data_IF_493845753329
#
_entry.id   IF_493845753329
#
_cell.length_a   1.000
_cell.length_b   1.000
_cell.length_c   1.000
_cell.angle_alpha   90.00
_cell.angle_beta   90.00
_cell.angle_gamma   90.00
#
_symmetry.space_group_name_H-M   'P 1'
#
loop_
_entity.id
_entity.type
_entity.pdbx_description
1 polymer ?
#
# COMPACT_ATOMS: atom_id res chain seq x y z
N UNK A 1 8.61 10.47 -11.55
CA UNK A 1 7.67 10.80 -12.12
C UNK A 1 6.91 10.21 -10.63
N UNK A 2 6.65 9.04 -10.49
CA UNK A 2 5.53 9.27 -8.99
C UNK A 2 6.13 10.05 -7.84
N UNK A 3 7.26 10.36 -7.65
CA UNK A 3 7.37 10.93 -6.53
C UNK A 3 7.16 12.29 -6.84
N UNK A 4 7.41 12.70 -7.93
CA UNK A 4 7.09 14.46 -8.56
C UNK A 4 5.06 14.39 -8.39
N UNK A 5 4.93 13.51 -8.58
CA UNK A 5 3.42 13.76 -8.53
C UNK A 5 2.65 13.52 -6.78
N UNK A 6 3.63 12.63 -6.20
CA UNK A 6 3.41 13.02 -4.51
C UNK A 6 3.54 13.87 -4.18
N UNK A 7 5.05 14.80 -4.46
CA UNK A 7 5.35 15.70 -3.90
C UNK A 7 4.42 17.58 -4.25
N UNK A 8 3.56 16.78 -5.29
CA UNK A 8 2.72 18.06 -6.35
C UNK A 8 1.56 17.82 -5.07
N UNK A 9 0.94 16.95 -4.76
CA UNK A 9 -0.63 16.47 -4.08
C UNK A 9 -0.34 16.86 -2.55
N UNK A 10 1.29 16.87 -2.05
CA UNK A 10 0.89 17.34 -0.70
C UNK A 10 1.48 18.08 0.13
N UNK A 11 1.82 19.38 -1.37
CA UNK A 11 1.95 20.64 -1.09
C UNK A 11 1.36 21.58 -0.01
N UNK A 12 -0.33 21.34 0.12
CA UNK A 12 -0.77 21.79 0.64
C UNK A 12 -0.88 20.89 2.24
N UNK A 13 -0.54 20.15 2.52
CA UNK A 13 -0.68 18.96 3.85
C UNK A 13 -0.09 20.03 4.95
N UNK A 14 -0.84 19.99 5.68
CA UNK A 14 0.25 20.17 7.11
C UNK A 14 1.38 19.48 7.98
N UNK A 15 1.66 18.32 7.08
CA UNK A 15 2.23 16.91 7.61
C UNK A 15 3.89 16.91 6.71
N UNK A 16 4.75 16.75 7.99
CA UNK A 16 6.06 16.12 7.73
C UNK A 16 5.94 15.28 6.97
N UNK A 17 6.30 14.52 5.70
CA UNK A 17 6.41 13.41 4.47
C UNK A 17 7.35 13.22 4.13
N UNK A 18 7.97 11.84 4.66
CA UNK A 18 8.94 11.11 4.45
C UNK A 18 8.75 9.58 3.48
N UNK A 19 9.40 9.78 2.28
CA UNK A 19 9.09 8.52 1.68
C UNK A 19 10.36 7.28 1.72
N UNK A 20 9.91 6.05 2.11
CA UNK A 20 10.95 5.08 2.03
C UNK A 20 10.47 4.27 0.87
N UNK A 21 11.47 3.81 -0.01
CA UNK A 21 11.37 3.11 -1.38
C UNK A 21 11.53 2.07 -0.89
N UNK A 22 11.38 0.60 -1.14
CA UNK A 22 11.32 -1.06 -1.03
C UNK A 22 11.58 -1.57 -2.47
N UNK A 23 13.09 -1.37 -2.69
CA UNK A 23 13.42 -1.59 -4.27
C UNK A 23 13.31 -3.35 -3.95
N UNK A 24 12.54 -4.58 -4.76
CA UNK A 24 12.54 -5.19 -4.52
C UNK A 24 13.51 -5.80 -5.41
N UNK A 25 14.68 -5.68 -5.73
CA UNK A 25 15.72 -5.89 -6.82
C UNK A 25 15.39 -5.95 -8.22
N UNK A 26 15.41 -4.58 -8.42
CA UNK A 26 15.05 -4.14 -9.78
C UNK A 26 16.01 -3.91 -10.48
N UNK A 27 16.49 -4.69 -11.92
CA UNK A 27 17.10 -4.29 -12.56
C UNK A 27 17.10 -2.77 -13.92
N UNK A 28 16.06 -2.40 -14.06
CA UNK A 28 15.60 -1.52 -15.07
C UNK A 28 15.41 -0.01 -14.58
N UNK A 29 15.30 0.11 -13.62
CA UNK A 29 14.79 1.86 -12.87
C UNK A 29 16.13 2.03 -11.38
N UNK A 30 16.83 2.76 -11.65
CA UNK A 30 17.22 3.65 -10.37
C UNK A 30 16.34 5.40 -10.10
N UNK A 31 16.04 5.28 -8.84
CA UNK A 31 15.82 6.40 -8.49
C UNK A 31 16.96 8.04 -8.79
N UNK A 32 17.00 8.37 -9.61
CA UNK A 32 17.62 9.62 -10.30
C UNK A 32 18.01 10.22 -8.75
N UNK A 33 19.24 11.07 -8.57
CA UNK A 33 19.90 11.73 -7.90
C UNK A 33 19.46 13.29 -7.41
N UNK A 34 18.98 13.52 -8.82
CA UNK A 34 18.55 14.76 -9.31
C UNK A 34 17.16 15.23 -8.94
N UNK A 35 16.08 14.83 -8.34
CA UNK A 35 15.07 15.19 -8.39
C UNK A 35 14.93 16.31 -7.42
N UNK A 36 14.47 17.38 -8.03
CA UNK A 36 14.16 18.57 -6.65
C UNK A 36 12.67 18.40 -6.52
N UNK A 37 12.90 17.98 -4.96
CA UNK A 37 11.02 17.74 -4.19
C UNK A 37 11.18 19.12 -3.07
N UNK A 38 9.93 19.69 -3.07
CA UNK A 38 9.65 20.76 -2.39
C UNK A 38 9.31 20.67 -1.25
N UNK A 39 8.29 19.18 -1.15
CA UNK A 39 7.48 19.30 -0.45
C UNK A 39 7.90 17.68 0.79
N UNK A 40 8.62 16.73 -0.16
CA UNK A 40 8.88 15.54 0.61
C UNK A 40 10.26 15.43 1.31
N UNK A 41 9.81 15.42 2.74
CA UNK A 41 11.28 16.00 3.95
C UNK A 41 12.43 15.03 3.65
N UNK A 42 11.87 13.87 3.40
CA UNK A 42 13.61 13.22 3.35
C UNK A 42 12.68 11.61 2.40
N UNK A 43 13.85 10.97 1.65
CA UNK A 43 13.69 10.11 0.93
C UNK A 43 14.87 8.79 1.31
N UNK A 44 14.39 7.94 1.42
CA UNK A 44 14.93 6.43 1.74
C UNK A 44 14.85 5.77 1.30
N UNK A 45 15.95 4.46 0.66
CA UNK A 45 15.51 3.42 -0.11
C UNK A 45 16.49 1.86 0.71
N UNK A 46 15.77 1.20 0.33
CA UNK A 46 16.32 0.11 0.92
C UNK A 46 16.22 -0.71 -0.24
N UNK A 47 17.46 -1.37 -1.32
CA UNK A 47 17.33 -2.47 -1.97
C UNK A 47 17.60 -3.83 -1.46
N UNK A 48 16.39 -4.55 -1.97
CA UNK A 48 16.48 -6.21 -1.34
C UNK A 48 17.91 -6.93 -2.24
N UNK A 49 18.26 -7.62 -1.30
CA UNK A 49 19.46 -8.84 -2.15
C UNK A 49 18.81 -9.53 -2.90
N UNK A 50 17.50 -10.05 -3.07
CA UNK A 50 16.95 -10.96 -4.11
C UNK A 50 15.17 -10.07 -4.30
N UNK A 51 14.99 -10.32 -5.30
CA UNK A 51 13.33 -10.97 -5.48
C UNK A 51 12.63 -11.06 -4.73
N UNK A 52 11.80 -11.02 -3.85
CA UNK A 52 10.80 -11.16 -2.68
C UNK A 52 9.51 -11.26 -2.89
N UNK A 53 8.77 -10.44 -3.59
CA UNK A 53 7.53 -10.24 -4.16
C UNK A 53 6.98 -9.21 -3.04
N UNK A 54 5.98 -8.15 -3.59
CA UNK A 54 5.22 -7.21 -3.29
C UNK A 54 4.90 -7.39 -1.58
N UNK A 55 4.49 -8.76 -1.05
CA UNK A 55 4.08 -8.98 0.10
C UNK A 55 5.16 -9.13 1.29
N UNK A 56 6.10 -9.34 0.71
CA UNK A 56 7.20 -8.92 1.32
C UNK A 56 8.53 -7.60 1.57
N UNK A 57 8.07 -6.95 0.66
CA UNK A 57 8.09 -5.58 0.57
C UNK A 57 7.61 -4.80 1.39
N UNK A 58 6.18 -4.67 1.59
CA UNK A 58 5.59 -4.42 2.32
C UNK A 58 5.55 -4.57 4.18
N UNK A 59 6.22 -5.98 4.18
CA UNK A 59 6.54 -6.73 5.59
C UNK A 59 8.01 -5.55 6.00
N UNK A 60 8.90 -5.71 5.01
CA UNK A 60 10.05 -4.68 5.51
C UNK A 60 10.18 -3.47 5.46
N UNK A 61 9.24 -2.82 4.46
CA UNK A 61 9.51 -1.63 4.74
C UNK A 61 8.37 -1.36 6.46
N UNK A 62 7.37 -2.00 6.52
CA UNK A 62 6.52 -1.52 7.69
C UNK A 62 7.55 -1.94 9.18
N UNK A 63 8.53 -2.83 9.11
CA UNK A 63 9.11 -3.71 10.04
C UNK A 63 10.44 -2.40 10.04
N UNK A 64 10.50 -1.66 9.08
CA UNK A 64 12.11 -0.86 9.07
C UNK A 64 11.51 -0.12 9.61
N UNK A 65 10.31 0.45 9.29
CA UNK A 65 10.00 2.00 9.92
C UNK A 65 9.33 1.99 11.39
N UNK A 66 9.01 1.11 11.78
CA UNK A 66 8.57 0.51 12.77
C UNK A 66 9.96 0.68 14.07
N UNK A 67 10.82 -0.25 13.55
CA UNK A 67 12.05 -0.02 14.36
C UNK A 67 13.17 1.21 14.40
N UNK A 68 13.27 1.66 13.20
CA UNK A 68 13.92 2.79 13.34
C UNK A 68 13.86 4.24 12.86
N UNK A 69 12.27 4.41 12.58
CA UNK A 69 11.84 6.42 12.31
C UNK A 69 10.75 6.31 13.39
N UNK A 70 10.93 7.30 13.39
CA UNK A 70 9.80 8.29 14.17
C UNK A 70 8.76 8.72 13.29
N UNK A 71 7.92 8.15 13.66
CA UNK A 71 6.65 8.28 12.80
C UNK A 71 5.16 8.21 13.43
N UNK A 72 3.94 9.06 13.08
CA UNK A 72 2.65 8.76 13.58
C UNK A 72 1.66 7.76 12.09
N UNK A 73 1.62 7.62 11.22
CA UNK A 73 1.38 7.24 10.48
C UNK A 73 2.51 6.73 9.19
N UNK A 74 1.97 5.45 8.75
CA UNK A 74 2.29 4.73 6.86
C UNK A 74 1.52 4.45 6.27
N UNK A 75 1.66 5.06 5.20
CA UNK A 75 0.95 4.48 3.69
C UNK A 75 1.41 4.01 3.04
N UNK A 76 1.51 2.73 3.03
CA UNK A 76 2.16 1.86 1.64
C UNK A 76 1.21 2.32 0.44
N UNK A 77 2.16 2.08 -0.17
CA UNK A 77 1.61 2.29 -1.77
C UNK A 77 2.24 1.92 -2.77
N UNK A 78 1.82 1.02 -3.90
CA UNK A 78 2.35 0.71 -5.11
C UNK A 78 3.27 1.62 -6.01
N UNK A 79 4.30 1.37 -6.19
CA UNK A 79 5.56 2.46 -6.96
C UNK A 79 5.07 2.28 -8.41
N UNK A 80 3.80 1.51 -9.13
CA UNK A 80 3.74 1.32 -10.91
C UNK A 80 2.64 2.52 -10.89
N UNK A 81 2.01 3.27 -10.10
CA UNK A 81 0.96 4.31 -10.32
C UNK A 81 -0.09 4.25 -10.04
N UNK A 82 -0.72 2.63 -10.20
CA UNK A 82 -2.01 2.04 -9.82
C UNK A 82 -2.71 2.47 -8.83
N UNK A 83 -1.92 2.73 -7.36
CA UNK A 83 -2.36 3.65 -6.24
C UNK A 83 -1.92 5.30 -6.74
N UNK A 84 -2.84 5.88 -6.87
CA UNK A 84 -3.07 7.23 -7.24
C UNK A 84 -2.47 8.55 -5.87
N UNK A 85 -1.66 8.95 -6.19
CA UNK A 85 -1.16 10.20 -5.16
C UNK A 85 -2.15 11.28 -4.92
N UNK A 86 -3.27 11.36 -5.46
CA UNK A 86 -4.43 12.56 -5.37
C UNK A 86 -5.04 12.09 -3.96
N UNK A 87 -5.25 10.36 -4.15
CA UNK A 87 -5.96 9.85 -2.58
C UNK A 87 -5.19 9.62 -1.62
N UNK A 88 -3.90 10.47 -1.54
CA UNK A 88 -3.25 10.61 0.09
C UNK A 88 -3.87 11.79 0.75
N UNK A 89 -3.95 13.13 -0.13
CA UNK A 89 -4.84 14.25 0.47
C UNK A 89 -6.41 13.34 1.16
N UNK A 90 -7.30 12.88 0.26
CA UNK A 90 -8.20 11.99 1.10
C UNK A 90 -7.95 10.64 2.26
N UNK A 91 -7.13 10.23 2.24
CA UNK A 91 -6.64 9.66 3.42
C UNK A 91 -6.29 9.95 4.26
N UNK A 92 -5.39 11.58 4.49
CA UNK A 92 -5.08 12.28 5.23
C UNK A 92 -6.07 12.92 6.11
N UNK A 93 -6.78 13.64 5.01
CA UNK A 93 -8.51 14.47 5.63
C UNK A 93 -9.10 13.43 6.06
N UNK A 94 -9.26 12.00 5.87
CA UNK A 94 -10.39 11.36 6.73
C UNK A 94 -9.22 10.88 8.41
N UNK A 95 -8.50 11.00 8.80
CA UNK A 95 -7.47 11.18 9.60
C UNK A 95 -7.97 12.06 11.17
N UNK A 96 -8.31 13.31 10.49
CA UNK A 96 -8.90 14.52 11.29
C UNK A 96 -10.00 14.33 12.24
N UNK A 97 -11.13 13.21 11.36
CA UNK A 97 -12.41 12.68 11.45
C UNK A 97 -11.97 11.28 12.49
N UNK A 98 -11.12 10.31 12.12
CA UNK A 98 -10.55 9.17 12.89
C UNK A 98 -9.27 9.32 12.89
N UNK A 99 -8.14 10.05 14.04
CA UNK A 99 -7.02 9.99 14.45
C UNK A 99 -6.52 8.20 14.37
N UNK A 100 -6.56 7.73 15.54
CA UNK A 100 -6.62 6.40 15.89
C UNK A 100 -7.23 5.18 14.92
N UNK A 101 -7.87 5.27 13.80
CA UNK A 101 -8.37 4.65 12.87
C UNK A 101 -7.20 4.07 11.87
N UNK A 102 -7.70 2.93 11.37
CA UNK A 102 -6.75 2.56 9.75
C UNK A 102 -7.94 3.14 8.86
N UNK A 103 -7.71 3.80 7.81
CA UNK A 103 -8.21 3.91 7.09
C UNK A 103 -7.59 3.75 5.52
N UNK A 104 -8.63 2.69 4.85
CA UNK A 104 -8.37 2.15 3.83
C UNK A 104 -8.95 2.51 2.48
N UNK A 105 -8.17 2.22 1.37
CA UNK A 105 -8.37 2.86 0.01
C UNK A 105 -9.66 2.06 -0.69
N UNK A 106 -10.70 1.69 -0.64
CA UNK A 106 -11.55 0.81 -0.94
C UNK A 106 -12.01 0.54 -2.41
N UNK A 107 -11.28 0.14 -3.10
CA UNK A 107 -11.80 0.01 -5.20
C UNK A 107 -13.05 -0.49 -5.29
N UNK A 108 -13.68 1.13 -5.63
CA UNK A 108 -15.17 1.31 -5.78
C UNK A 108 -15.38 0.25 -7.51
N UNK A 109 -14.63 0.36 -8.35
CA UNK A 109 -15.06 -0.12 -10.07
C UNK A 109 -13.71 -1.12 -10.26
N UNK A 110 -14.43 -2.26 -10.76
CA UNK A 110 -13.75 -3.40 -11.70
C UNK A 110 -14.17 -3.66 -12.85
N UNK A 111 -13.90 -3.35 -14.17
CA UNK A 111 -14.25 -3.29 -15.12
C UNK A 111 -13.95 -4.75 -15.57
N UNK A 112 -13.82 -5.84 -14.98
CA UNK A 112 -13.72 -7.47 -15.24
C UNK A 112 -14.24 -8.16 -15.92
N UNK A 113 -14.41 -8.83 -16.76
CA UNK A 113 -15.19 -9.90 -17.80
C UNK A 113 -15.74 -10.50 -17.14
N UNK A 114 -16.96 -11.58 -17.18
CA UNK A 114 -17.55 -12.41 -16.64
C UNK A 114 -16.63 -13.65 -15.98
N UNK A 115 -15.69 -14.22 -16.16
CA UNK A 115 -14.71 -14.97 -15.65
C UNK A 115 -14.27 -14.73 -14.36
N UNK A 116 -13.28 -13.43 -14.62
CA UNK A 116 -13.12 -12.75 -13.66
C UNK A 116 -13.76 -12.34 -12.25
N UNK A 117 -15.26 -11.90 -12.48
CA UNK A 117 -16.35 -12.10 -11.64
C UNK A 117 -16.59 -12.97 -10.72
N UNK A 118 -16.04 -14.30 -11.39
CA UNK A 118 -16.66 -15.38 -10.95
C UNK A 118 -15.64 -15.98 -10.00
N UNK A 119 -14.43 -16.09 -10.68
CA UNK A 119 -12.78 -16.09 -10.03
C UNK A 119 -12.82 -15.17 -8.80
N UNK A 120 -13.53 -13.71 -9.00
CA UNK A 120 -13.43 -13.23 -7.54
C UNK A 120 -14.55 -13.34 -6.55
N UNK A 121 -15.72 -13.80 -7.22
CA UNK A 121 -16.60 -14.15 -5.73
C UNK A 121 -16.21 -16.08 -5.00
N UNK A 122 -15.34 -16.68 -5.74
CA UNK A 122 -14.77 -17.37 -5.20
C UNK A 122 -13.82 -17.46 -4.02
N UNK A 123 -12.77 -16.55 -4.60
CA UNK A 123 -11.85 -15.98 -3.83
C UNK A 123 -12.61 -15.18 -2.65
N UNK A 124 -13.75 -14.01 -2.64
CA UNK A 124 -14.49 -13.08 -1.85
C UNK A 124 -15.01 -14.31 -0.74
N UNK A 125 -15.84 -15.31 -0.80
CA UNK A 125 -15.42 -16.41 -0.14
C UNK A 125 -15.26 -17.11 0.63
N UNK A 126 -13.87 -17.95 -0.04
CA UNK A 126 -13.02 -18.43 0.69
C UNK A 126 -11.99 -17.49 1.53
N UNK A 127 -12.16 -15.70 1.00
CA UNK A 127 -11.80 -15.14 2.39
C UNK A 127 -12.92 -14.57 3.63
N UNK A 128 -13.75 -15.15 3.30
CA UNK A 128 -15.09 -14.86 4.30
C UNK A 128 -14.99 -16.06 5.00
N UNK A 129 -14.86 -17.30 4.49
CA UNK A 129 -15.03 -18.30 5.61
C UNK A 129 -13.78 -18.72 6.35
N UNK A 130 -12.15 -17.61 5.68
CA UNK A 130 -11.44 -18.12 6.61
C UNK A 130 -10.66 -16.72 7.53
N UNK A 131 -11.07 -15.95 7.04
CA UNK A 131 -11.40 -14.64 7.94
C UNK A 131 -12.56 -13.60 8.98
N UNK A 132 -13.79 -14.04 8.20
CA UNK A 132 -14.94 -13.83 8.86
C UNK A 132 -15.65 -12.41 8.13
N UNK A 133 -14.49 -12.02 7.02
CA UNK A 133 -14.77 -10.40 6.57
C UNK A 133 -14.31 -10.12 5.55
N UNK A 134 -15.23 -9.20 4.85
CA UNK A 134 -14.84 -8.99 3.19
C UNK A 134 -13.86 -8.32 3.32
N UNK A 135 -12.41 -8.48 2.27
CA UNK A 135 -11.53 -6.83 2.01
C UNK A 135 -11.84 -7.31 0.74
N UNK A 136 -11.76 -5.55 0.75
CA UNK A 136 -12.09 -4.62 -0.04
C UNK A 136 -11.14 -3.52 -0.67
N UNK A 137 -9.84 -4.03 -0.28
CA UNK A 137 -8.66 -2.86 -0.10
C UNK A 137 -7.11 -4.02 -0.30
N UNK A 138 -6.31 -2.96 -1.03
CA UNK A 138 -5.18 -4.03 -1.38
C UNK A 138 -4.08 -3.41 0.25
N UNK A 139 -3.19 -2.88 -0.23
CA UNK A 139 -2.23 -2.37 0.57
C UNK A 139 -2.44 -0.88 0.65
N UNK A 140 -3.04 -0.10 -0.01
CA UNK A 140 -3.11 1.24 0.27
C UNK A 140 -4.02 1.70 0.91
N UNK A 141 -3.20 2.06 2.47
CA UNK A 141 -4.44 2.44 3.14
C UNK A 141 -3.16 3.49 4.36
N UNK A 142 -4.03 3.90 5.20
CA UNK A 142 -3.43 4.91 6.29
C UNK A 142 -3.39 4.12 7.64
N UNK A 143 -2.27 3.74 8.32
CA UNK A 143 -1.94 2.83 9.25
C UNK A 143 -1.01 3.81 10.54
N UNK A 144 -2.34 4.14 11.70
CA UNK A 144 -1.66 4.58 13.04
C UNK A 144 -0.24 3.82 13.14
N UNK A 145 1.06 4.57 13.90
CA UNK A 145 1.58 3.64 14.78
C UNK A 145 1.21 2.12 15.54
N UNK A 146 0.35 2.39 16.26
CA UNK A 146 -0.25 1.29 17.23
C UNK A 146 -0.59 0.10 16.30
N UNK A 147 -1.37 0.44 15.00
CA UNK A 147 -1.48 -0.73 14.13
C UNK A 147 -0.37 -1.23 13.32
N UNK A 148 0.31 -0.56 12.91
CA UNK A 148 1.56 -1.15 12.15
C UNK A 148 2.89 -1.68 13.38
N UNK A 149 2.73 -1.56 14.49
CA UNK A 149 3.28 -2.33 15.51
C UNK A 149 2.22 -3.85 15.84
N UNK A 150 1.27 -3.59 15.77
CA UNK A 150 0.50 -5.02 15.74
C UNK A 150 1.02 -5.64 14.84
N UNK A 151 0.96 -4.83 13.45
CA UNK A 151 1.07 -6.20 12.05
C UNK A 151 2.67 -6.40 11.93
N UNK A 152 3.50 -6.01 12.46
CA UNK A 152 5.14 -6.00 12.33
C UNK A 152 5.35 -7.42 13.29
N UNK A 153 4.58 -7.35 14.12
CA UNK A 153 4.31 -8.94 15.07
C UNK A 153 3.35 -10.25 14.54
N UNK A 154 2.89 -9.78 13.61
CA UNK A 154 1.74 -10.48 13.27
C UNK A 154 2.17 -11.45 11.84
N UNK A 155 2.46 -12.54 11.90
CA UNK A 155 3.91 -13.43 10.70
C UNK A 155 2.86 -13.34 9.56
N UNK A 156 1.44 -13.40 9.56
CA UNK A 156 0.82 -13.11 8.47
C UNK A 156 0.83 -12.12 7.29
N UNK A 157 1.63 -10.88 8.37
CA UNK A 157 2.07 -9.35 7.48
C UNK A 157 3.29 -9.88 6.09
N UNK A 158 4.11 -11.33 6.58
CA UNK A 158 5.19 -11.39 5.79
C UNK A 158 4.83 -12.43 4.10
N UNK A 159 3.48 -12.58 4.12
CA UNK A 159 2.65 -13.39 2.86
C UNK A 159 1.51 -12.32 2.70
N UNK A 160 0.59 -11.94 3.55
CA UNK A 160 -0.26 -11.04 2.81
C UNK A 160 -0.76 -9.62 3.55
N UNK A 161 -0.24 -8.54 3.28
CA UNK A 161 -0.77 -7.52 4.18
C UNK A 161 -2.09 -6.98 4.22
N UNK A 162 -3.33 -7.11 3.62
CA UNK A 162 -4.56 -6.97 3.73
C UNK A 162 -5.09 -8.28 4.79
N UNK A 163 -4.99 -9.58 4.78
CA UNK A 163 -5.38 -10.47 5.42
C UNK A 163 -4.76 -10.07 6.92
N UNK A 164 -3.45 -9.89 7.08
CA UNK A 164 -2.51 -9.44 8.41
C UNK A 164 -3.76 -7.94 8.97
N UNK A 165 -3.92 -7.14 8.36
CA UNK A 165 -4.49 -5.84 8.43
C UNK A 165 -5.85 -6.63 8.87
N UNK A 166 -6.48 -7.40 8.17
CA UNK A 166 -7.64 -7.47 8.46
C UNK A 166 -8.42 -8.58 10.05
N UNK A 167 -6.82 -9.30 10.74
CA UNK A 167 -6.81 -9.52 11.63
C UNK A 167 -6.23 -9.16 12.56
N UNK A 168 -5.54 -8.00 12.39
CA UNK A 168 -4.52 -7.07 13.69
C UNK A 168 -5.85 -6.08 13.81
N UNK A 169 -6.74 -5.59 12.87
CA UNK A 169 -7.39 -4.32 13.02
C UNK A 169 -8.87 -4.41 12.62
N UNK A 170 -10.17 -4.44 13.44
CA UNK A 170 -11.69 -4.93 13.21
C UNK A 170 -12.11 -3.73 12.78
N UNK A 171 -12.01 -2.45 13.43
CA UNK A 171 -12.75 -1.38 13.10
C UNK A 171 -11.58 -0.38 12.46
N UNK A 172 -11.78 -0.44 10.80
CA UNK A 172 -11.46 0.21 9.76
C UNK A 172 -12.54 1.33 9.28
N UNK A 173 -11.95 2.54 8.86
CA UNK A 173 -12.68 3.36 8.26
C UNK A 173 -12.53 3.31 6.56
N UNK A 174 -12.87 3.73 6.00
CA UNK A 174 -12.00 4.21 4.29
C UNK A 174 -12.71 4.90 3.47
N UNK A 175 -12.14 5.23 2.47
CA UNK A 175 -12.44 6.16 1.25
C UNK A 175 -12.55 5.53 0.11
N UNK A 176 -13.14 5.97 -0.86
CA UNK A 176 -13.86 5.17 -2.02
C UNK A 176 -12.14 5.12 -2.93
N UNK A 177 -11.82 4.19 -3.56
CA UNK A 177 -10.67 4.39 -4.51
C UNK A 177 -11.16 3.91 -6.40
N UNK A 178 -10.24 4.94 -6.78
CA UNK A 178 -10.40 4.27 -8.19
C UNK A 178 -8.72 3.54 -8.73
N UNK A 179 -8.58 2.62 -9.20
CA UNK A 179 -7.28 2.46 -9.65
C UNK A 179 -7.01 3.69 -11.05
N UNK A 180 -5.81 3.66 -10.82
CA UNK A 180 -5.00 5.11 -11.65
C UNK A 180 -4.39 3.75 -13.06
N UNK A 181 -3.69 4.61 -13.78
CA UNK A 181 -2.80 4.11 -14.60
C UNK A 181 -1.66 4.00 -14.91
N UNK A 182 -1.16 2.70 -14.74
CA UNK A 182 0.64 2.28 -14.62
C UNK A 182 1.13 3.12 -15.73
N UNK A 183 2.11 3.62 -15.23
CA UNK A 183 3.02 4.20 -16.26
C UNK A 183 3.84 3.72 -16.98
N UNK A 184 4.35 2.49 -16.64
CA UNK A 184 4.92 1.60 -17.72
C UNK A 184 4.57 0.26 -17.48
N UNK A 185 4.42 -0.34 -18.84
CA UNK A 185 4.37 -1.42 -18.89
C UNK A 185 2.76 -1.89 -18.64
N UNK A 186 2.79 -3.36 -19.18
CA UNK A 186 1.84 -4.53 -18.62
C UNK A 186 2.08 -4.67 -17.41
N UNK A 187 1.19 -5.22 -16.84
CA UNK A 187 1.00 -6.10 -15.27
C UNK A 187 2.01 -7.44 -15.73
N UNK A 188 3.14 -7.26 -14.61
CA UNK A 188 3.93 -8.85 -14.83
C UNK A 188 3.36 -10.04 -13.74
N UNK A 189 1.99 -9.90 -13.19
CA UNK A 189 1.43 -10.51 -12.87
C UNK A 189 0.62 -11.84 -13.90
N UNK A 190 1.42 -12.62 -13.93
CA UNK A 190 0.58 -13.91 -14.85
C UNK A 190 -0.23 -14.37 -14.09
N UNK A 191 -1.51 -14.98 -14.80
CA UNK A 191 -2.13 -15.73 -13.70
C UNK A 191 -1.51 -17.35 -13.15
N UNK A 192 -0.58 -17.86 -13.72
CA UNK A 192 0.75 -18.97 -13.02
C UNK A 192 1.22 -18.45 -11.73
N UNK A 193 1.23 -17.09 -11.73
CA UNK A 193 2.01 -16.45 -10.43
C UNK A 193 0.80 -16.57 -9.43
N UNK A 194 -0.47 -15.74 -9.70
CA UNK A 194 -1.68 -15.38 -8.97
C UNK A 194 -2.22 -17.19 -8.83
N UNK A 195 -2.25 -17.93 -8.81
CA UNK A 195 -2.23 -19.63 -8.48
C UNK A 195 -1.25 -19.65 -7.39
N UNK A 196 0.07 -19.73 -7.49
CA UNK A 196 0.79 -19.64 -6.33
C UNK A 196 0.92 -18.72 -5.32
N UNK A 197 0.21 -18.16 -5.04
CA UNK A 197 -0.13 -17.26 -3.98
C UNK A 197 -1.73 -17.42 -3.25
#
# INVERSE_FOLDING_TARGET
KLLEDIDLQINNLKHEISVLIINDSSTEVRVEDSLILNHIYSIKIINMKKNRGHARCNAVGLKYTNDKENFDYIIPMDGDGEDRPEELVLLTNKLKDYPDKVITANRVKRSEGFFFKLCYLAHKYLTFIFTGQTIKFGNYSCLPKLTVNKMVNEPATWSSFSGSLVKTEKDRKFIPSSRGQRYFGPSKMSFVNLLKH
#
